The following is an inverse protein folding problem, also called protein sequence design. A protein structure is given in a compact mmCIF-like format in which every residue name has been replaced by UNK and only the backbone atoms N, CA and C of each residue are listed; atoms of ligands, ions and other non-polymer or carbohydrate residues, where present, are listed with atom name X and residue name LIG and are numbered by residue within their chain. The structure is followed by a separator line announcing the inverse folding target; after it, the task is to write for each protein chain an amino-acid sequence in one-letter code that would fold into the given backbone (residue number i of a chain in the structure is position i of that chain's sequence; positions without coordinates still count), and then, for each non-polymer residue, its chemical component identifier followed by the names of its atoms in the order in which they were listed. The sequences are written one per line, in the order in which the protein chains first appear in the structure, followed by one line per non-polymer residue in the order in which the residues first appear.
data_IF_368025781071
#
_entry.id   IF_368025781071
#
_cell.length_a   1.000
_cell.length_b   1.000
_cell.length_c   1.000
_cell.angle_alpha   90.00
_cell.angle_beta   90.00
_cell.angle_gamma   90.00
#
_symmetry.space_group_name_H-M   'P 1'
#
loop_
_entity.id
_entity.type
_entity.pdbx_description
1 polymer ?
#
# COMPACT_ATOMS: atom_id res chain seq x y z
N UNK A 1 -17.91 0.93 -18.70
CA UNK A 1 -17.46 0.33 -17.79
C UNK A 1 -18.84 -0.28 -16.68
N UNK A 2 -18.31 -1.61 -16.34
CA UNK A 2 -19.45 -2.45 -15.11
C UNK A 2 -18.47 -2.51 -14.04
N UNK A 3 -19.86 -1.99 -13.04
CA UNK A 3 -19.62 -2.01 -11.93
C UNK A 3 -20.83 -3.26 -11.31
N UNK A 4 -19.80 -4.17 -10.83
CA UNK A 4 -20.47 -5.33 -9.84
C UNK A 4 -20.35 -5.17 -8.46
N UNK A 5 -21.59 -5.68 -7.74
CA UNK A 5 -21.60 -5.18 -6.49
C UNK A 5 -21.74 -6.86 -5.73
N UNK A 6 -21.13 -6.67 -4.50
CA UNK A 6 -20.86 -8.05 -3.45
C UNK A 6 -20.21 -8.19 -2.72
N UNK A 7 -20.00 -9.10 -1.88
CA UNK A 7 -18.97 -9.41 -1.12
C UNK A 7 -17.93 -9.62 -1.69
N UNK A 8 -16.82 -9.73 -1.45
CA UNK A 8 -15.28 -10.28 -1.39
C UNK A 8 -15.11 -11.64 -2.12
N UNK A 9 -15.67 -12.56 -1.16
CA UNK A 9 -16.06 -14.40 -1.28
C UNK A 9 -16.38 -14.54 -2.41
N UNK A 10 -17.84 -13.93 -2.82
CA UNK A 10 -18.71 -14.95 -3.68
C UNK A 10 -18.49 -13.15 -5.09
N UNK A 11 -18.23 -12.59 -4.74
CA UNK A 11 -18.04 -11.67 -6.32
C UNK A 11 -16.80 -11.23 -6.62
N UNK A 12 -15.97 -10.98 -5.40
CA UNK A 12 -14.57 -10.99 -5.96
C UNK A 12 -13.71 -12.11 -6.53
N UNK A 13 -13.97 -13.06 -5.77
CA UNK A 13 -13.14 -14.85 -6.11
C UNK A 13 -13.59 -14.72 -7.31
N UNK A 14 -14.68 -14.76 -7.66
CA UNK A 14 -15.31 -15.55 -9.24
C UNK A 14 -14.63 -13.91 -10.34
N UNK A 15 -14.49 -12.91 -9.78
CA UNK A 15 -13.57 -11.81 -10.90
C UNK A 15 -12.50 -12.38 -11.30
N UNK A 16 -11.70 -12.74 -9.38
CA UNK A 16 -10.22 -12.90 -10.19
C UNK A 16 -10.41 -14.76 -10.87
N UNK A 17 -10.70 -15.30 -10.51
CA UNK A 17 -11.02 -16.48 -11.18
C UNK A 17 -11.21 -16.55 -12.71
N UNK A 18 -12.09 -15.92 -12.97
CA UNK A 18 -12.73 -16.35 -14.13
C UNK A 18 -11.57 -16.02 -15.76
N UNK A 19 -11.73 -16.91 -16.63
CA UNK A 19 -10.41 -17.05 -17.42
C UNK A 19 -10.61 -16.00 -18.20
N UNK A 20 -11.36 -14.83 -18.71
CA UNK A 20 -10.61 -13.52 -19.50
C UNK A 20 -10.57 -12.74 -18.74
N UNK A 21 -10.49 -12.48 -17.11
CA UNK A 21 -10.24 -11.72 -16.20
C UNK A 21 -8.42 -11.77 -16.54
N UNK A 22 -7.76 -11.06 -17.53
CA UNK A 22 -6.43 -10.73 -17.64
C UNK A 22 -5.59 -10.00 -16.76
N UNK A 23 -6.16 -9.14 -16.05
CA UNK A 23 -5.20 -8.22 -15.65
C UNK A 23 -6.94 -7.71 -14.12
N UNK A 24 -5.93 -8.09 -13.16
CA UNK A 24 -6.26 -7.63 -11.48
C UNK A 24 -5.42 -6.66 -11.01
N UNK A 25 -6.20 -5.30 -10.37
CA UNK A 25 -5.80 -4.65 -9.61
C UNK A 25 -6.60 -4.71 -8.40
N UNK A 26 -5.55 -4.78 -7.39
CA UNK A 26 -6.15 -4.55 -5.97
C UNK A 26 -5.87 -3.66 -4.77
N UNK A 27 -6.11 -3.09 -4.09
CA UNK A 27 -5.77 -2.06 -2.71
C UNK A 27 -6.64 -2.89 -1.92
N UNK A 28 -5.92 -2.94 -0.66
CA UNK A 28 -6.37 -3.59 0.45
C UNK A 28 -5.15 -4.52 1.80
N UNK A 29 -5.82 -5.42 2.36
CA UNK A 29 -4.94 -5.91 3.29
C UNK A 29 -3.78 -7.16 2.45
N UNK A 30 -3.12 -7.85 3.33
CA UNK A 30 -1.67 -8.36 2.64
C UNK A 30 -2.67 -9.93 2.54
N UNK A 31 -3.32 -9.94 3.39
CA UNK A 31 -3.70 -11.86 3.03
C UNK A 31 -5.11 -11.66 2.28
N UNK A 32 -5.07 -10.49 1.87
CA UNK A 32 -6.78 -11.01 1.05
C UNK A 32 -5.83 -10.80 -0.36
N UNK A 33 -4.30 -10.07 -0.64
CA UNK A 33 -3.37 -9.66 -1.71
C UNK A 33 -3.03 -11.50 -1.75
N UNK A 34 -2.68 -12.14 -0.98
CA UNK A 34 -2.18 -13.11 -1.05
C UNK A 34 -3.44 -14.19 -1.80
N UNK A 35 -4.11 -14.04 -1.16
CA UNK A 35 -5.60 -14.99 -1.83
C UNK A 35 -6.03 -15.04 -3.39
N UNK A 36 -5.48 -13.22 -3.43
CA UNK A 36 -6.30 -13.07 -5.18
C UNK A 36 -4.99 -13.63 -5.98
N UNK A 37 -3.71 -13.39 -5.66
CA UNK A 37 -2.61 -13.70 -6.21
C UNK A 37 -2.53 -15.05 -6.20
N UNK A 38 -2.88 -16.43 -4.99
CA UNK A 38 -3.31 -17.67 -5.40
C UNK A 38 -4.19 -18.05 -6.53
N UNK A 39 -5.29 -17.67 -6.22
CA UNK A 39 -6.77 -17.54 -6.85
C UNK A 39 -6.31 -17.65 -8.64
N UNK A 40 -5.42 -16.65 -8.68
CA UNK A 40 -5.40 -15.55 -10.38
C UNK A 40 -4.32 -16.62 -10.76
N UNK A 41 -3.55 -17.14 -10.06
CA UNK A 41 -2.12 -18.05 -10.90
C UNK A 41 -3.26 -19.62 -11.14
N UNK A 42 -3.91 -20.23 -10.50
CA UNK A 42 -4.86 -21.32 -10.36
C UNK A 42 -5.71 -21.66 -12.10
N UNK A 43 -6.02 -20.29 -12.16
CA UNK A 43 -6.99 -19.70 -13.35
C UNK A 43 -6.25 -19.84 -14.58
N UNK A 44 -5.91 -18.85 -14.32
CA UNK A 44 -4.81 -18.84 -15.73
C UNK A 44 -3.61 -17.57 -15.51
N UNK A 45 -3.01 -17.42 -16.58
CA UNK A 45 -1.61 -16.43 -16.46
C UNK A 45 -2.14 -15.11 -16.33
N UNK A 46 -2.42 -14.14 -15.34
CA UNK A 46 -2.56 -12.87 -14.92
C UNK A 46 -1.35 -12.04 -14.24
N UNK A 47 -1.76 -10.85 -14.97
CA UNK A 47 -1.14 -9.35 -14.30
C UNK A 47 -1.89 -9.27 -13.09
N UNK A 48 -0.98 -9.25 -11.64
CA UNK A 48 -1.74 -8.72 -10.28
C UNK A 48 -0.97 -7.86 -9.78
N UNK A 49 -1.61 -6.54 -9.78
CA UNK A 49 -0.82 -5.37 -9.06
C UNK A 49 -1.10 -5.28 -7.70
N UNK A 50 -0.76 -5.21 -6.95
CA UNK A 50 -1.12 -5.04 -5.37
C UNK A 50 -0.86 -4.07 -4.30
N UNK A 51 -1.79 -2.80 -4.17
CA UNK A 51 -1.42 -1.99 -3.41
C UNK A 51 -1.26 -2.23 -1.61
N UNK A 52 -0.77 -2.34 -0.98
CA UNK A 52 -1.13 -3.11 0.65
C UNK A 52 -0.28 -2.15 1.37
N UNK A 53 -0.80 -2.36 2.62
CA UNK A 53 -0.33 -1.62 3.98
C UNK A 53 1.10 -1.93 4.17
N UNK A 54 1.66 -0.91 4.78
CA UNK A 54 2.98 -1.30 5.49
C UNK A 54 3.51 0.12 6.40
N UNK A 55 4.71 -0.24 6.54
CA UNK A 55 5.21 1.09 7.17
C UNK A 55 6.79 1.78 6.32
N UNK A 56 6.23 2.87 5.47
CA UNK A 56 7.21 3.39 5.09
C UNK A 56 8.03 4.18 5.33
N UNK A 57 9.29 3.96 5.10
CA UNK A 57 10.28 5.19 5.76
C UNK A 57 10.36 6.61 5.34
N UNK A 58 10.84 7.53 6.17
CA UNK A 58 11.02 8.64 6.05
C UNK A 58 12.73 8.96 6.89
N UNK A 59 13.44 8.81 5.78
CA UNK A 59 15.15 9.43 5.95
C UNK A 59 15.62 10.08 5.81
N UNK A 60 16.12 10.94 6.99
CA UNK A 60 17.09 12.06 6.93
C UNK A 60 17.81 11.80 6.79
N UNK A 61 19.05 12.76 6.03
CA UNK A 61 20.53 12.51 5.96
C UNK A 61 20.97 14.22 6.69
N UNK A 62 22.21 14.55 7.14
CA UNK A 62 23.33 15.43 7.90
C UNK A 62 22.57 16.63 6.88
N UNK A 63 22.47 16.82 5.43
CA UNK A 63 22.96 18.15 4.78
C UNK A 63 21.28 18.37 4.42
N UNK A 64 20.40 17.64 5.31
CA UNK A 64 19.12 17.96 4.99
C UNK A 64 18.61 19.47 5.79
N UNK A 65 17.61 20.18 5.57
CA UNK A 65 17.15 21.61 6.08
C UNK A 65 15.96 20.55 7.34
N UNK A 66 16.47 20.97 8.44
CA UNK A 66 16.10 20.17 9.83
C UNK A 66 14.61 21.03 10.21
N UNK A 67 14.26 22.15 9.87
CA UNK A 67 13.18 22.82 10.13
C UNK A 67 12.03 22.36 8.57
N UNK A 68 12.60 22.16 7.37
CA UNK A 68 11.23 21.68 6.64
C UNK A 68 11.03 20.16 6.46
N UNK A 69 11.95 19.35 7.27
CA UNK A 69 12.60 17.85 7.72
C UNK A 69 11.20 18.04 8.77
N UNK A 70 10.79 18.32 9.72
CA UNK A 70 9.85 18.48 11.04
C UNK A 70 8.33 18.50 10.17
N UNK A 71 8.32 19.98 9.03
CA UNK A 71 7.09 20.17 8.68
C UNK A 71 7.35 18.12 7.30
N UNK A 72 7.57 18.42 6.94
CA UNK A 72 7.74 17.13 5.82
C UNK A 72 7.32 15.86 6.37
N UNK A 73 7.45 15.84 8.21
CA UNK A 73 7.54 14.11 8.77
C UNK A 73 6.20 14.57 9.31
N UNK A 74 6.01 15.34 10.02
CA UNK A 74 4.22 15.91 9.95
C UNK A 74 3.16 15.24 8.97
N UNK A 75 3.85 16.21 7.95
CA UNK A 75 2.86 15.82 6.60
C UNK A 75 2.84 14.79 5.82
N UNK A 76 4.00 14.11 6.05
CA UNK A 76 4.31 12.59 5.45
C UNK A 76 3.15 11.52 6.16
N UNK A 77 2.86 11.97 7.64
CA UNK A 77 2.19 10.60 8.46
C UNK A 77 1.29 10.79 8.10
N UNK A 78 0.18 11.74 7.59
CA UNK A 78 -1.10 12.08 6.90
C UNK A 78 -1.96 11.82 7.93
N UNK A 79 -2.14 12.49 9.76
CA UNK A 79 -2.76 13.00 10.05
C UNK A 79 -3.84 12.97 9.97
N UNK A 80 -4.33 13.51 8.48
CA UNK A 80 -5.38 14.18 8.76
C UNK A 80 -6.87 12.76 8.19
N UNK A 81 -5.96 11.79 8.09
CA UNK A 81 -6.41 10.21 7.60
C UNK A 81 -6.20 9.27 8.86
N UNK A 82 -5.75 10.12 10.28
CA UNK A 82 -5.57 9.26 11.17
C UNK A 82 -4.03 8.57 10.98
N UNK A 83 -3.23 8.69 10.24
CA UNK A 83 -1.93 7.94 9.77
C UNK A 83 -2.60 6.75 8.87
N UNK A 84 -3.79 6.56 8.56
CA UNK A 84 -4.47 5.13 8.10
C UNK A 84 -4.27 5.40 6.08
N UNK A 85 -2.86 5.34 5.75
CA UNK A 85 -2.57 5.29 4.45
C UNK A 85 -1.53 4.61 4.27
N UNK A 86 -1.51 3.94 3.18
CA UNK A 86 -0.70 2.51 2.20
C UNK A 86 1.00 3.79 2.07
N UNK A 87 0.84 5.20 1.87
CA UNK A 87 1.78 6.09 1.87
C UNK A 87 1.95 7.02 2.75
N UNK A 88 1.66 6.41 4.45
CA UNK A 88 2.11 7.45 5.62
C UNK A 88 3.61 6.94 5.38
N UNK A 89 4.45 7.76 5.64
CA UNK A 89 5.89 7.35 6.22
C UNK A 89 5.68 7.58 8.01
N UNK A 90 5.36 6.28 8.38
CA UNK A 90 5.22 6.05 9.44
C UNK A 90 6.68 6.07 10.28
N UNK A 91 7.83 6.02 9.68
CA UNK A 91 9.58 5.39 10.71
C UNK A 91 9.96 6.35 10.31
N UNK A 92 10.12 7.50 11.06
CA UNK A 92 11.37 8.42 10.86
C UNK A 92 13.10 8.05 10.99
N UNK A 93 13.75 7.99 10.48
CA UNK A 93 15.08 7.45 10.30
C UNK A 93 15.92 8.25 10.22
N UNK A 94 16.46 8.95 11.23
CA UNK A 94 17.69 10.25 11.27
C UNK A 94 18.80 9.62 11.30
N UNK A 95 20.10 10.58 10.25
CA UNK A 95 21.30 9.80 10.40
C UNK A 95 21.70 10.17 11.85
N UNK A 96 23.07 9.24 12.25
CA UNK A 96 22.86 9.53 13.71
C UNK A 96 23.76 11.16 14.20
N UNK A 97 24.14 11.53 13.36
CA UNK A 97 24.77 12.79 13.45
C UNK A 97 23.81 14.28 13.56
N UNK A 98 22.19 13.70 13.51
CA UNK A 98 21.50 15.02 13.59
C UNK A 98 20.20 14.49 14.43
N UNK A 99 20.72 13.14 15.08
CA UNK A 99 19.39 12.16 15.79
C UNK A 99 19.20 13.01 17.13
N UNK A 100 19.94 14.09 18.11
CA UNK A 100 19.46 15.10 19.16
C UNK A 100 19.55 15.92 18.69
N UNK A 101 19.47 16.13 17.69
CA UNK A 101 18.84 17.71 17.28
C UNK A 101 17.46 17.85 17.46
#
# INVERSE_FOLDING_TARGET
MSIVHGYGAPAGDALVRHPLVRRIGFTGSVSTGLAIQRAAAESAVKHVSLELGGKNPFIVFPDADLDRVVEMAVAGMNFSWAGQSCGSTSRLLLHADIHDD
#
